data_IF_256999679163
#
_entry.id   IF_256999679163
#
_cell.length_a   1.000
_cell.length_b   1.000
_cell.length_c   1.000
_cell.angle_alpha   90.00
_cell.angle_beta   90.00
_cell.angle_gamma   90.00
#
_symmetry.space_group_name_H-M   'P 1'
#
loop_
_entity.id
_entity.type
_entity.pdbx_description
1 polymer ?
#
# COMPACT_ATOMS: atom_id res chain seq x y z
N UNK A 1 40.52 15.43 -29.30
CA UNK A 1 40.33 15.13 -28.83
C UNK A 1 40.97 16.05 -27.52
N UNK A 2 39.96 16.65 -26.28
CA UNK A 2 39.60 16.98 -25.00
C UNK A 2 38.77 16.19 -24.45
N UNK A 3 39.80 15.90 -23.15
CA UNK A 3 38.72 14.88 -21.99
C UNK A 3 38.70 16.03 -21.05
N UNK A 4 37.29 16.28 -20.32
CA UNK A 4 36.98 16.60 -19.40
C UNK A 4 36.82 15.88 -18.36
N UNK A 5 37.89 16.28 -17.32
CA UNK A 5 38.20 15.55 -15.81
C UNK A 5 37.30 16.53 -14.79
N UNK A 6 36.23 15.62 -14.28
CA UNK A 6 35.53 15.96 -13.60
C UNK A 6 36.58 16.08 -12.13
N UNK A 7 36.81 17.01 -11.19
CA UNK A 7 37.48 16.34 -10.03
C UNK A 7 36.42 15.91 -8.86
N UNK A 8 36.62 14.90 -8.58
CA UNK A 8 35.72 14.35 -6.92
C UNK A 8 36.23 15.15 -6.03
N UNK A 9 35.44 15.25 -4.61
CA UNK A 9 35.33 15.86 -3.46
C UNK A 9 34.39 17.10 -3.48
N UNK A 10 33.03 16.43 -3.08
CA UNK A 10 32.18 17.15 -2.23
C UNK A 10 32.03 15.89 -1.21
N UNK A 11 32.46 16.32 -0.40
CA UNK A 11 31.77 15.83 1.34
C UNK A 11 30.69 16.95 1.81
N UNK A 12 29.73 16.52 1.85
CA UNK A 12 28.46 16.98 2.21
C UNK A 12 28.12 16.84 3.55
N UNK A 13 28.52 17.56 4.54
CA UNK A 13 28.21 17.66 5.79
C UNK A 13 26.93 17.68 6.17
N UNK A 14 26.14 17.14 6.59
CA UNK A 14 24.10 17.18 6.61
C UNK A 14 24.14 18.20 8.04
N UNK A 15 23.93 19.46 7.98
CA UNK A 15 23.67 20.30 9.10
C UNK A 15 22.15 19.87 9.30
N UNK A 16 22.04 19.12 10.10
CA UNK A 16 21.05 18.39 10.90
C UNK A 16 20.56 18.99 11.93
N UNK A 17 19.02 20.59 11.33
CA UNK A 17 18.51 21.06 12.40
C UNK A 17 16.98 19.74 12.59
N UNK A 18 16.98 19.17 13.79
CA UNK A 18 16.27 18.09 14.69
C UNK A 18 14.69 18.41 14.56
N UNK A 19 13.79 18.76 13.74
CA UNK A 19 12.35 18.62 13.96
C UNK A 19 12.14 17.41 15.09
N UNK A 20 12.58 16.75 15.93
CA UNK A 20 12.36 15.33 16.14
C UNK A 20 10.59 14.99 16.76
N UNK A 21 10.23 14.61 15.39
CA UNK A 21 8.83 13.84 16.14
C UNK A 21 9.30 12.85 17.26
N UNK A 22 8.24 12.78 18.49
CA UNK A 22 8.59 11.98 19.35
C UNK A 22 8.20 10.43 18.88
N UNK A 23 8.79 9.79 18.27
CA UNK A 23 8.53 8.07 17.88
C UNK A 23 8.55 7.26 19.54
N UNK A 24 7.55 6.42 20.14
CA UNK A 24 7.97 6.16 21.44
C UNK A 24 8.52 4.62 21.45
N UNK A 25 9.53 4.55 20.50
CA UNK A 25 10.31 3.07 19.77
C UNK A 25 12.05 3.70 19.79
N UNK A 26 12.59 3.29 20.78
CA UNK A 26 14.17 3.83 20.96
C UNK A 26 14.56 3.56 19.27
N UNK A 27 14.59 4.14 18.28
CA UNK A 27 15.47 4.44 17.11
C UNK A 27 16.12 5.11 17.16
N UNK A 28 17.37 4.61 18.40
CA UNK A 28 18.33 5.28 18.22
C UNK A 28 19.98 5.32 17.37
N UNK A 29 19.92 5.11 16.11
CA UNK A 29 20.83 4.19 14.96
C UNK A 29 20.72 5.66 14.28
N UNK A 30 21.47 6.25 14.33
CA UNK A 30 21.85 7.31 13.22
C UNK A 30 22.72 6.47 11.91
N UNK A 31 22.25 5.70 11.58
CA UNK A 31 23.05 4.85 10.55
C UNK A 31 22.27 4.97 9.33
N UNK A 32 22.86 5.87 8.39
CA UNK A 32 22.62 6.08 7.06
C UNK A 32 22.01 4.99 6.25
N UNK A 33 20.97 4.84 5.95
CA UNK A 33 20.54 3.77 4.63
C UNK A 33 21.39 4.16 3.18
N UNK A 34 21.64 3.45 2.80
CA UNK A 34 22.66 3.13 2.10
C UNK A 34 22.48 2.24 0.99
N UNK A 35 22.57 1.85 -0.69
CA UNK A 35 22.00 0.82 -0.97
C UNK A 35 22.72 -0.54 -0.88
N UNK A 36 24.33 -0.80 -0.34
CA UNK A 36 24.59 -1.36 0.35
C UNK A 36 23.71 -2.08 1.90
N UNK A 37 22.83 -1.15 2.34
CA UNK A 37 21.58 -1.65 3.56
C UNK A 37 20.52 -2.55 3.05
N UNK A 38 20.39 -3.26 2.05
CA UNK A 38 19.65 -3.72 1.21
C UNK A 38 20.16 -5.30 0.60
N UNK A 39 20.01 -6.39 0.53
CA UNK A 39 20.79 -7.30 -0.07
C UNK A 39 21.09 -7.02 -1.19
N UNK A 40 21.55 -7.86 -2.36
CA UNK A 40 22.38 -7.93 -3.78
C UNK A 40 20.81 -7.85 -4.68
N UNK A 41 20.00 -8.57 -3.97
CA UNK A 41 18.84 -9.21 -4.71
C UNK A 41 17.48 -8.04 -4.96
N UNK A 42 17.57 -7.30 -3.85
CA UNK A 42 16.72 -6.38 -3.47
C UNK A 42 16.62 -5.19 -4.71
N UNK A 43 15.40 -4.93 -5.32
CA UNK A 43 15.20 -4.23 -6.55
C UNK A 43 14.40 -2.90 -6.23
N UNK A 44 14.80 -1.72 -6.37
CA UNK A 44 14.00 -0.56 -6.17
C UNK A 44 13.74 -0.36 -7.71
N UNK A 45 12.45 -0.05 -7.90
CA UNK A 45 11.55 0.39 -9.45
C UNK A 45 10.40 1.41 -8.84
N UNK A 46 9.58 1.66 -9.87
CA UNK A 46 8.78 2.93 -9.91
C UNK A 46 7.62 2.03 -10.48
N UNK A 47 6.65 2.44 -9.90
CA UNK A 47 4.80 2.09 -10.79
C UNK A 47 4.14 3.20 -11.26
N UNK A 48 3.63 2.83 -12.45
CA UNK A 48 2.14 4.02 -12.89
C UNK A 48 0.81 3.10 -13.00
N UNK A 49 -0.30 3.85 -12.56
CA UNK A 49 -1.54 3.45 -12.16
C UNK A 49 -2.06 2.60 -13.55
N UNK A 50 -2.40 1.47 -13.28
CA UNK A 50 -3.32 0.94 -14.08
C UNK A 50 -3.60 1.14 -15.41
N UNK A 51 -4.92 1.75 -15.09
CA UNK A 51 -5.41 2.78 -16.19
C UNK A 51 -4.32 3.28 -16.96
N UNK A 52 -2.98 3.54 -17.26
CA UNK A 52 -2.22 4.09 -18.04
C UNK A 52 -1.49 3.08 -18.63
N UNK A 53 -1.78 1.54 -18.31
CA UNK A 53 -0.76 0.57 -18.63
C UNK A 53 -1.97 -0.56 -19.61
N UNK A 54 -3.19 -1.08 -19.37
CA UNK A 54 -3.86 -2.09 -19.73
C UNK A 54 -4.14 -1.91 -21.40
N UNK A 55 -4.52 -0.39 -21.48
CA UNK A 55 -4.85 -0.19 -22.97
C UNK A 55 -5.87 -1.39 -23.94
N UNK A 56 -6.97 -2.51 -23.06
CA UNK A 56 -7.78 -3.44 -23.71
C UNK A 56 -8.62 -3.08 -22.78
N UNK A 57 -9.33 -1.84 -22.96
CA UNK A 57 -10.27 -1.36 -22.15
C UNK A 57 -11.65 -1.98 -22.32
N UNK A 58 -12.22 -2.98 -23.54
CA UNK A 58 -13.22 -3.93 -23.71
C UNK A 58 -13.02 -4.90 -23.87
N UNK A 59 -11.53 -5.41 -23.81
CA UNK A 59 -11.60 -7.52 -24.33
C UNK A 59 -11.04 -7.85 -22.74
N UNK A 60 -11.46 -9.03 -23.38
CA UNK A 60 -11.05 -10.31 -22.73
C UNK A 60 -11.90 -10.61 -21.40
N UNK A 61 -12.81 -9.94 -21.61
CA UNK A 61 -14.06 -9.86 -20.07
C UNK A 61 -13.49 -8.73 -19.27
N UNK A 62 -13.08 -7.99 -19.64
CA UNK A 62 -12.74 -6.82 -18.49
C UNK A 62 -14.20 -5.95 -18.69
N UNK A 63 -14.91 -5.41 -17.47
CA UNK A 63 -16.36 -5.15 -17.01
C UNK A 63 -15.28 -3.52 -16.91
N UNK A 64 -16.05 -2.16 -17.70
CA UNK A 64 -16.12 -1.01 -16.99
C UNK A 64 -15.22 -0.57 -15.88
N UNK A 65 -14.55 -0.15 -16.10
CA UNK A 65 -13.78 0.99 -14.62
C UNK A 65 -14.73 2.23 -13.78
N UNK A 66 -14.32 2.37 -13.15
CA UNK A 66 -15.06 3.98 -12.62
C UNK A 66 -13.84 4.93 -14.15
N UNK A 67 -12.75 5.05 -14.22
CA UNK A 67 -11.92 5.78 -14.73
C UNK A 67 -12.24 5.68 -16.67
N UNK A 68 -13.28 4.41 -16.46
CA UNK A 68 -12.93 4.32 -17.99
C UNK A 68 -14.66 5.77 -18.60
N UNK A 69 -15.27 5.30 -17.38
CA UNK A 69 -16.19 6.28 -17.25
C UNK A 69 -16.33 7.54 -17.13
N UNK A 70 -15.48 7.69 -15.89
CA UNK A 70 -15.05 9.14 -16.25
C UNK A 70 -14.80 9.89 -16.91
N UNK A 71 -13.38 9.28 -17.73
CA UNK A 71 -12.94 9.98 -19.12
C UNK A 71 -13.70 10.16 -19.87
N UNK A 72 -14.71 8.81 -20.58
CA UNK A 72 -15.66 9.18 -21.29
C UNK A 72 -16.39 10.23 -21.06
N UNK A 73 -17.52 10.44 -20.03
CA UNK A 73 -18.25 11.28 -19.24
C UNK A 73 -17.87 12.81 -19.17
N UNK A 74 -16.67 12.84 -19.21
CA UNK A 74 -16.04 14.26 -18.68
C UNK A 74 -14.35 14.43 -19.80
N UNK A 75 -14.37 14.34 -20.96
CA UNK A 75 -13.12 14.58 -21.61
C UNK A 75 -12.22 15.91 -21.36
N UNK A 76 -13.16 16.99 -21.08
CA UNK A 76 -12.48 17.95 -20.69
C UNK A 76 -12.02 18.26 -19.56
N UNK A 77 -11.91 17.67 -18.39
CA UNK A 77 -11.02 17.16 -17.65
C UNK A 77 -9.82 16.34 -17.85
N UNK A 78 -9.73 16.35 -19.25
CA UNK A 78 -8.11 15.43 -19.96
C UNK A 78 -7.66 17.03 -21.12
N UNK A 79 -6.04 17.50 -20.42
CA UNK A 79 -6.03 18.35 -21.11
C UNK A 79 -5.81 17.91 -22.29
N UNK A 80 -5.56 16.96 -23.48
CA UNK A 80 -5.30 16.54 -24.37
C UNK A 80 -6.77 16.11 -24.73
N UNK A 81 -7.68 15.55 -24.11
CA UNK A 81 -9.28 14.84 -24.15
C UNK A 81 -9.10 13.79 -24.57
N UNK A 82 -7.90 12.95 -24.65
CA UNK A 82 -8.02 11.33 -24.88
C UNK A 82 -8.43 10.82 -23.41
N UNK A 83 -8.56 9.56 -23.95
CA UNK A 83 -8.96 8.56 -22.71
C UNK A 83 -7.92 7.19 -22.70
N UNK A 84 -8.10 6.25 -22.04
CA UNK A 84 -7.72 5.19 -21.80
C UNK A 84 -7.91 4.00 -22.38
N UNK A 85 -8.58 4.33 -23.49
CA UNK A 85 -8.81 3.12 -23.84
C UNK A 85 -8.08 2.20 -24.68
N UNK A 86 -7.09 2.85 -25.49
CA UNK A 86 -5.98 2.53 -25.80
C UNK A 86 -4.51 3.09 -25.19
N UNK A 87 -4.04 2.55 -23.88
CA UNK A 87 -2.96 3.34 -23.89
C UNK A 87 -1.81 2.66 -23.40
N UNK A 88 -0.72 2.90 -22.64
CA UNK A 88 0.45 1.99 -23.01
C UNK A 88 0.64 0.40 -24.02
N UNK A 89 -0.38 0.22 -23.82
CA UNK A 89 -1.11 -1.39 -24.51
C UNK A 89 -0.17 -2.28 -24.24
N UNK A 90 0.27 -2.53 -22.66
CA UNK A 90 1.08 -3.75 -22.60
C UNK A 90 0.21 -5.01 -22.67
N UNK A 91 -1.02 -4.71 -22.26
CA UNK A 91 -1.78 -6.32 -22.57
C UNK A 91 -1.91 -6.82 -23.75
N UNK A 92 -1.60 -6.50 -25.07
CA UNK A 92 -1.34 -7.31 -26.12
C UNK A 92 -0.16 -7.09 -26.40
N UNK A 93 1.21 -6.65 -25.98
CA UNK A 93 2.34 -7.09 -26.09
C UNK A 93 3.17 -7.70 -25.35
N UNK A 94 2.41 -8.21 -23.80
CA UNK A 94 3.41 -8.97 -23.72
C UNK A 94 4.06 -10.88 -23.78
N UNK A 95 2.95 -11.24 -24.41
CA UNK A 95 2.44 -12.87 -25.35
C UNK A 95 3.62 -13.18 -26.03
N UNK A 96 4.71 -12.99 -26.84
CA UNK A 96 4.94 -12.97 -27.85
C UNK A 96 6.88 -14.25 -27.51
N UNK A 97 7.37 -13.14 -26.36
CA UNK A 97 8.96 -14.06 -26.28
C UNK A 97 9.00 -13.57 -24.79
N UNK A 98 8.43 -12.83 -23.73
CA UNK A 98 9.46 -12.51 -22.54
C UNK A 98 9.87 -12.71 -21.12
N UNK A 99 9.89 -14.34 -21.01
CA UNK A 99 9.63 -14.55 -19.75
C UNK A 99 9.31 -14.04 -18.41
N UNK A 100 8.21 -13.22 -18.45
CA UNK A 100 7.51 -12.15 -17.71
C UNK A 100 7.05 -12.41 -16.47
N UNK A 101 7.18 -11.99 -15.62
CA UNK A 101 6.66 -12.32 -14.44
C UNK A 101 5.02 -11.57 -14.18
N UNK A 102 4.03 -12.12 -13.70
CA UNK A 102 2.93 -11.16 -13.64
C UNK A 102 2.31 -11.32 -11.83
N UNK A 103 2.04 -9.89 -11.18
CA UNK A 103 1.69 -9.74 -10.01
C UNK A 103 0.28 -9.22 -10.26
N UNK A 104 -0.05 -8.97 -8.39
CA UNK A 104 -1.44 -8.31 -8.24
C UNK A 104 -0.78 -7.09 -7.26
N UNK A 105 -0.95 -6.04 -7.38
CA UNK A 105 -1.07 -4.87 -6.40
C UNK A 105 -2.08 -4.56 -5.47
N UNK A 106 -1.74 -5.17 -3.97
CA UNK A 106 -2.89 -4.95 -2.80
C UNK A 106 -2.67 -3.51 -2.25
N UNK A 107 -3.89 -2.65 -1.77
CA UNK A 107 -3.78 -1.87 -0.83
C UNK A 107 -3.90 -2.55 0.41
N UNK A 108 -3.10 -1.84 1.51
CA UNK A 108 -3.22 -2.29 2.83
C UNK A 108 -2.87 -1.34 3.76
N UNK A 109 -3.84 -0.89 5.02
CA UNK A 109 -3.02 -0.66 6.05
C UNK A 109 -2.80 -1.56 7.20
N UNK A 110 -1.96 -1.37 8.09
CA UNK A 110 -2.38 -1.98 9.03
C UNK A 110 -2.76 -1.69 10.30
N UNK A 111 -3.50 -2.60 11.24
CA UNK A 111 -4.66 -2.53 11.86
C UNK A 111 -4.18 -2.90 12.89
N UNK A 112 -4.22 -2.08 14.02
CA UNK A 112 -3.46 -2.54 15.20
C UNK A 112 -4.92 -2.25 16.37
N UNK A 113 -4.38 -3.10 17.45
CA UNK A 113 -5.97 -3.30 18.22
C UNK A 113 -6.26 -2.66 18.94
N UNK A 114 -7.11 -1.74 19.58
CA UNK A 114 -7.21 -1.02 19.87
C UNK A 114 -6.87 -0.81 21.63
N UNK A 115 -7.05 -2.00 22.41
CA UNK A 115 -6.44 -2.71 23.44
C UNK A 115 -6.07 -3.97 23.31
N UNK A 116 -5.75 -4.20 24.57
CA UNK A 116 -5.25 -5.64 25.02
C UNK A 116 -6.21 -6.93 24.88
N UNK A 117 -7.95 -6.66 25.06
CA UNK A 117 -9.11 -6.86 25.03
C UNK A 117 -8.73 -8.04 23.56
N UNK A 118 -9.30 -9.49 24.00
CA UNK A 118 -9.37 -10.74 22.64
C UNK A 118 -9.92 -9.88 21.78
N UNK A 119 -11.38 -9.16 21.66
CA UNK A 119 -12.37 -8.40 21.08
C UNK A 119 -11.82 -7.86 19.99
N UNK A 120 -10.75 -6.47 20.59
CA UNK A 120 -10.24 -5.55 19.74
C UNK A 120 -9.03 -6.36 19.06
N UNK A 121 -8.31 -7.56 19.24
CA UNK A 121 -7.07 -8.40 18.70
C UNK A 121 -8.00 -8.61 17.46
N UNK A 122 -9.31 -9.56 17.71
CA UNK A 122 -10.24 -10.24 16.46
C UNK A 122 -10.60 -9.01 15.96
N UNK A 123 -10.92 -7.92 16.39
CA UNK A 123 -11.61 -6.62 15.44
C UNK A 123 -9.74 -6.38 14.53
N UNK A 124 -8.60 -5.77 15.00
CA UNK A 124 -7.75 -5.90 14.00
C UNK A 124 -7.51 -7.33 12.84
N UNK A 125 -7.70 -7.90 13.28
CA UNK A 125 -7.49 -9.44 12.62
C UNK A 125 -9.33 -9.24 11.24
N UNK A 126 -9.78 -9.10 11.72
CA UNK A 126 -11.29 -8.75 10.99
C UNK A 126 -11.09 -7.65 9.97
N UNK A 127 -10.41 -6.50 10.74
CA UNK A 127 -10.53 -5.13 9.60
C UNK A 127 -9.12 -5.92 8.85
N UNK A 128 -8.16 -6.46 8.93
CA UNK A 128 -7.31 -7.18 7.42
C UNK A 128 -8.26 -7.75 6.88
N UNK A 129 -8.52 -8.60 7.27
CA UNK A 129 -9.18 -9.80 6.30
C UNK A 129 -10.09 -9.00 5.33
N UNK A 130 -10.51 -8.35 5.71
CA UNK A 130 -12.23 -7.02 4.85
C UNK A 130 -11.23 -6.43 4.30
N UNK A 131 -9.78 -6.00 4.29
CA UNK A 131 -9.26 -5.14 3.24
C UNK A 131 -7.88 -5.96 2.65
N UNK A 132 -6.94 -6.81 2.73
CA UNK A 132 -5.76 -7.57 2.35
C UNK A 132 -6.32 -8.85 2.27
N UNK A 133 -7.13 -9.40 3.01
CA UNK A 133 -7.54 -10.65 3.24
C UNK A 133 -8.23 -11.35 1.94
N UNK A 134 -9.56 -10.38 1.49
CA UNK A 134 -10.42 -10.18 0.76
C UNK A 134 -10.12 -10.82 -0.14
N UNK A 135 -9.23 -10.06 -1.08
CA UNK A 135 -8.09 -10.57 -2.11
C UNK A 135 -6.88 -11.87 -2.02
N UNK A 136 -6.18 -11.77 -0.89
CA UNK A 136 -4.94 -12.56 -0.97
C UNK A 136 -5.36 -13.80 -0.55
N UNK A 137 -6.42 -14.24 0.05
CA UNK A 137 -6.74 -15.54 0.46
C UNK A 137 -7.57 -16.55 -0.17
N UNK A 138 -8.06 -15.85 -1.25
CA UNK A 138 -8.82 -16.53 -2.76
C UNK A 138 -7.74 -17.28 -3.07
N UNK A 139 -6.84 -16.27 -3.64
CA UNK A 139 -5.71 -16.46 -4.56
C UNK A 139 -4.31 -18.06 -3.78
N UNK A 140 -4.59 -17.48 -2.52
CA UNK A 140 -3.60 -18.36 -1.78
C UNK A 140 -4.41 -19.69 -1.03
N UNK A 141 -5.51 -19.60 -0.54
CA UNK A 141 -6.08 -20.78 0.43
C UNK A 141 -7.61 -20.53 -0.30
N UNK A 142 -8.08 -20.27 -1.87
CA UNK A 142 -9.00 -20.76 -3.34
C UNK A 142 -9.96 -20.38 -2.48
N UNK A 143 -10.44 -19.79 -1.44
CA UNK A 143 -11.46 -19.42 -0.87
C UNK A 143 -11.61 -17.64 -0.08
N UNK A 144 -12.70 -17.42 0.19
CA UNK A 144 -12.81 -15.66 0.99
C UNK A 144 -12.36 -16.44 2.48
N UNK A 145 -11.62 -15.34 3.26
CA UNK A 145 -11.70 -15.59 5.00
C UNK A 145 -12.50 -16.20 5.68
N UNK A 146 -12.40 -16.65 6.23
CA UNK A 146 -13.35 -17.40 7.04
C UNK A 146 -14.24 -15.85 8.01
N UNK A 147 -13.61 -15.16 8.56
CA UNK A 147 -14.29 -13.83 8.96
C UNK A 147 -15.35 -13.19 7.96
N UNK A 148 -15.02 -13.12 6.28
CA UNK A 148 -15.93 -12.53 5.95
C UNK A 148 -16.96 -13.68 5.31
N UNK A 149 -16.80 -14.66 5.38
CA UNK A 149 -18.22 -16.01 5.50
C UNK A 149 -18.70 -15.78 6.37
N UNK A 150 -18.48 -15.27 7.57
CA UNK A 150 -19.54 -16.03 8.57
C UNK A 150 -19.88 -14.27 9.13
N UNK A 151 -19.48 -12.97 8.46
CA UNK A 151 -19.96 -12.01 8.47
C UNK A 151 -20.66 -11.59 7.60
N UNK A 152 -20.77 -11.65 6.49
CA UNK A 152 -20.93 -11.28 4.90
C UNK A 152 -22.32 -12.16 5.44
N UNK A 153 -22.23 -13.71 5.12
CA UNK A 153 -22.99 -14.92 4.81
C UNK A 153 -23.50 -15.04 3.19
N UNK A 154 -25.11 -15.23 3.72
CA UNK A 154 -25.38 -15.24 2.10
C UNK A 154 -24.71 -13.91 0.71
N UNK A 155 -24.60 -12.94 1.85
CA UNK A 155 -24.36 -11.83 0.46
C UNK A 155 -23.24 -11.96 -0.12
N UNK A 156 -22.25 -12.85 0.69
CA UNK A 156 -20.62 -13.14 -0.45
C UNK A 156 -21.21 -14.30 -1.32
N UNK A 157 -20.78 -13.97 -2.65
CA UNK A 157 -20.50 -15.13 -3.60
C UNK A 157 -19.48 -16.13 -3.41
N UNK A 158 -19.93 -17.08 -3.90
CA UNK A 158 -19.25 -18.23 -3.88
C UNK A 158 -18.37 -18.63 -4.89
N UNK A 159 -17.37 -19.07 -5.01
CA UNK A 159 -16.53 -19.46 -5.66
C UNK A 159 -16.92 -20.89 -6.73
N UNK A 160 -17.37 -21.51 -7.71
CA UNK A 160 -17.02 -22.40 -8.34
C UNK A 160 -15.99 -23.32 -8.03
N UNK A 161 -15.74 -24.19 -8.23
CA UNK A 161 -14.62 -25.26 -7.78
C UNK A 161 -13.07 -25.36 -8.97
N UNK A 162 -14.44 -24.84 -10.49
CA UNK A 162 -13.34 -24.11 -11.73
C UNK A 162 -12.77 -23.05 -11.12
N UNK A 163 -13.20 -21.37 -10.96
CA UNK A 163 -12.97 -20.63 -9.88
C UNK A 163 -11.87 -20.58 -9.28
N UNK A 164 -12.17 -21.37 -8.32
CA UNK A 164 -11.21 -21.25 -7.46
C UNK A 164 -9.38 -22.22 -7.95
N UNK A 165 -9.67 -22.83 -8.62
CA UNK A 165 -8.72 -23.63 -9.28
C UNK A 165 -7.88 -22.67 -10.02
N UNK A 166 -8.23 -21.29 -10.73
CA UNK A 166 -7.61 -20.27 -11.89
C UNK A 166 -7.22 -19.18 -10.62
N UNK A 167 -7.55 -19.09 -9.51
CA UNK A 167 -7.58 -18.65 -8.82
C UNK A 167 -6.71 -18.62 -7.81
N UNK A 168 -6.29 -19.80 -7.33
CA UNK A 168 -5.12 -20.18 -6.63
C UNK A 168 -3.43 -20.53 -7.35
N UNK A 169 -2.84 -19.18 -6.88
CA UNK A 169 -1.24 -19.23 -7.38
C UNK A 169 -1.57 -18.47 -8.42
N UNK A 170 -2.39 -17.64 -9.01
CA UNK A 170 -2.49 -16.96 -10.10
C UNK A 170 -1.32 -15.46 -9.89
N UNK A 171 -0.39 -15.43 -9.50
CA UNK A 171 0.45 -14.57 -9.46
C UNK A 171 1.98 -15.51 -9.16
N UNK A 172 2.64 -14.65 -9.63
CA UNK A 172 4.34 -14.62 -9.63
C UNK A 172 4.74 -13.95 -8.70
N UNK A 173 4.63 -12.99 -7.98
CA UNK A 173 4.93 -11.60 -6.95
C UNK A 173 3.59 -10.70 -6.54
N UNK A 174 3.80 -9.94 -5.76
CA UNK A 174 2.71 -9.25 -4.62
C UNK A 174 2.92 -8.40 -4.77
N UNK A 175 2.99 -6.84 -5.76
CA UNK A 175 2.75 -5.34 -4.82
C UNK A 175 2.18 -5.06 -3.98
N UNK A 176 2.65 -4.22 -3.00
CA UNK A 176 1.99 -3.90 -1.78
C UNK A 176 2.06 -2.23 -1.47
N UNK A 177 0.82 -1.40 -1.79
CA UNK A 177 0.65 -0.04 -1.56
C UNK A 177 0.95 -0.06 0.16
N UNK A 178 1.63 0.67 0.63
CA UNK A 178 1.60 0.67 2.10
C UNK A 178 1.86 2.40 2.53
N UNK A 179 0.56 3.19 3.34
CA UNK A 179 0.43 4.30 3.80
C UNK A 179 0.95 4.36 4.98
N UNK A 180 0.16 3.50 6.00
CA UNK A 180 -1.20 4.35 7.11
C UNK A 180 -1.08 2.85 7.79
N UNK A 181 -1.74 3.22 9.26
CA UNK A 181 -2.53 2.18 10.21
C UNK A 181 -3.30 2.94 10.89
N UNK A 182 -4.47 2.17 11.46
CA UNK A 182 -5.60 2.11 12.25
C UNK A 182 -5.55 1.66 13.57
N UNK A 183 -6.10 2.18 14.61
CA UNK A 183 -6.44 1.57 15.31
C UNK A 183 -8.14 0.76 15.13
N UNK A 184 -7.90 -0.39 15.90
CA UNK A 184 -8.97 -1.34 15.12
C UNK A 184 -9.77 -2.10 16.65
N UNK A 185 -10.70 -1.08 16.81
CA UNK A 185 -12.24 -1.81 18.16
C UNK A 185 -13.11 -2.72 17.51
N UNK A 186 -13.91 -3.73 18.89
CA UNK A 186 -14.54 -4.12 18.36
C UNK A 186 -16.20 -3.61 18.28
N UNK A 187 -16.96 -3.87 17.59
CA UNK A 187 -18.23 -3.27 17.85
C UNK A 187 -18.91 -4.97 17.99
N UNK A 188 -19.37 -5.13 19.28
CA UNK A 188 -20.60 -6.10 19.82
C UNK A 188 -21.46 -6.16 18.84
N UNK A 189 -22.04 -7.61 18.62
CA UNK A 189 -23.51 -8.06 17.81
C UNK A 189 -24.47 -7.12 18.04
N UNK A 190 -24.49 -6.91 19.82
CA UNK A 190 -25.64 -5.88 19.83
C UNK A 190 -26.49 -4.89 19.18
N UNK A 191 -25.50 -4.26 18.80
CA UNK A 191 -25.42 -3.10 17.87
C UNK A 191 -25.98 -3.49 16.94
N UNK A 192 -27.16 -2.81 16.60
CA UNK A 192 -27.47 -2.87 14.91
C UNK A 192 -26.98 -2.16 14.01
N UNK A 193 -26.24 -2.97 12.99
CA UNK A 193 -25.53 -1.90 12.14
C UNK A 193 -26.44 -2.03 10.48
N UNK A 194 -26.03 -1.19 9.48
CA UNK A 194 -27.50 -1.60 8.46
C UNK A 194 -26.10 -2.37 7.58
N UNK A 195 -26.80 -3.16 7.11
CA UNK A 195 -25.47 -4.35 6.15
C UNK A 195 -24.82 -3.35 5.32
N UNK A 196 -23.48 -2.88 5.01
CA UNK A 196 -22.66 -2.74 4.36
C UNK A 196 -20.87 -3.01 4.26
N UNK A 197 -20.63 -3.16 3.10
CA UNK A 197 -19.38 -3.37 3.35
C UNK A 197 -18.42 -2.81 4.05
N UNK A 198 -18.34 -1.52 4.59
CA UNK A 198 -18.38 -0.78 5.66
C UNK A 198 -18.58 -1.66 6.92
N UNK A 199 -19.48 -1.60 7.11
CA UNK A 199 -20.05 -2.11 9.08
C UNK A 199 -19.70 -3.61 8.86
N UNK A 200 -19.90 -4.46 7.83
CA UNK A 200 -19.07 -5.87 7.67
C UNK A 200 -18.09 -6.75 8.76
N UNK A 201 -17.32 -6.08 8.98
CA UNK A 201 -16.32 -6.09 9.68
C UNK A 201 -16.50 -6.15 11.03
N UNK A 202 -17.10 -5.38 11.26
CA UNK A 202 -17.59 -5.12 12.73
C UNK A 202 -16.23 -4.66 13.62
N UNK A 203 -15.81 -3.66 13.14
CA UNK A 203 -14.24 -3.12 13.39
C UNK A 203 -14.41 -1.67 13.21
N UNK A 204 -14.35 -1.11 14.42
CA UNK A 204 -14.24 0.54 14.17
C UNK A 204 -12.99 0.89 14.11
N UNK A 205 -12.44 1.99 12.57
CA UNK A 205 -11.19 1.98 12.54
C UNK A 205 -10.89 3.54 12.93
N UNK A 206 -10.22 3.69 13.77
CA UNK A 206 -9.61 5.31 13.71
C UNK A 206 -8.12 5.23 14.16
N UNK A 207 -8.06 6.78 13.53
CA UNK A 207 -6.47 6.73 13.65
C UNK A 207 -6.22 7.45 15.31
N UNK A 208 -7.03 7.78 16.41
CA UNK A 208 -6.56 8.09 17.63
C UNK A 208 -6.85 7.42 18.68
N UNK A 209 -6.36 6.83 19.47
CA UNK A 209 -6.81 6.18 20.68
C UNK A 209 -6.48 7.20 21.85
N UNK A 210 -7.69 7.39 22.56
CA UNK A 210 -7.76 8.07 24.07
C UNK A 210 -6.90 9.21 23.43
N UNK A 211 -7.35 10.37 22.79
CA UNK A 211 -6.63 11.69 22.69
C UNK A 211 -5.32 11.19 21.44
N UNK A 212 -4.61 10.50 21.34
CA UNK A 212 -3.58 9.83 21.14
C UNK A 212 -3.52 9.58 19.37
N UNK A 213 -2.88 10.29 18.77
CA UNK A 213 -2.28 9.39 17.34
C UNK A 213 -1.93 9.05 16.89
N UNK A 214 -2.67 7.99 16.50
CA UNK A 214 -1.26 6.58 15.74
C UNK A 214 -0.06 6.65 15.59
N UNK A 215 0.14 7.38 14.56
CA UNK A 215 1.12 8.37 14.40
C UNK A 215 1.23 9.80 14.04
N UNK A 216 2.03 10.30 13.36
CA UNK A 216 2.27 11.94 12.65
C UNK A 216 1.01 11.98 11.68
N UNK A 217 0.14 13.24 12.18
CA UNK A 217 -0.67 13.60 11.16
C UNK A 217 0.13 14.18 9.67
N UNK A 218 -0.52 13.89 8.76
CA UNK A 218 -0.01 14.67 7.49
C UNK A 218 -0.77 15.89 6.95
N UNK A 219 -0.53 16.56 5.74
CA UNK A 219 -1.43 17.30 5.07
C UNK A 219 -2.52 16.49 4.62
N UNK A 220 -3.00 14.93 4.42
CA UNK A 220 -3.70 13.92 4.03
C UNK A 220 -4.25 13.48 5.33
N UNK A 221 -5.84 14.30 5.49
CA UNK A 221 -6.67 13.87 6.64
C UNK A 221 -6.79 12.64 7.25
N UNK A 222 -6.64 11.31 6.15
CA UNK A 222 -6.63 10.18 6.16
C UNK A 222 -5.12 9.49 6.61
N UNK A 223 -4.16 9.96 5.96
CA UNK A 223 -2.83 9.64 6.38
C UNK A 223 -2.11 9.62 7.72
N UNK A 224 -1.43 9.35 8.46
CA UNK A 224 -1.21 9.10 9.87
C UNK A 224 0.43 7.77 9.55
N UNK A 225 1.22 9.08 9.38
CA UNK A 225 2.99 8.25 9.36
C UNK A 225 2.99 7.37 10.69
N UNK A 226 2.74 6.03 10.09
CA UNK A 226 3.36 4.80 10.89
C UNK A 226 4.46 3.72 10.10
N UNK A 227 5.43 4.12 10.52
CA UNK A 227 6.35 3.37 9.95
C UNK A 227 6.74 1.62 10.06
N UNK A 228 5.99 1.72 11.44
CA UNK A 228 6.24 -0.12 12.09
C UNK A 228 5.16 -1.07 11.18
N UNK A 229 4.17 -0.09 10.88
CA UNK A 229 2.87 -1.08 10.22
C UNK A 229 3.32 -2.01 8.69
N UNK A 230 4.36 -1.38 7.42
CA UNK A 230 5.00 -1.73 6.80
C UNK A 230 5.62 -3.40 7.26
N UNK A 231 6.42 -2.94 8.31
CA UNK A 231 7.03 -4.18 8.83
C UNK A 231 6.02 -5.46 9.13
N UNK A 232 5.34 -5.05 9.72
CA UNK A 232 3.98 -5.72 10.70
C UNK A 232 3.11 -6.63 9.45
N UNK A 233 2.78 -6.07 8.76
CA UNK A 233 1.87 -6.30 7.46
C UNK A 233 3.34 -7.40 7.06
N UNK A 234 4.13 -6.91 6.05
CA UNK A 234 5.33 -7.84 6.01
C UNK A 234 5.66 -9.46 6.42
N UNK A 235 5.86 -8.95 7.74
CA UNK A 235 5.95 -10.74 8.44
C UNK A 235 4.04 -11.20 8.80
N UNK A 236 3.31 -10.30 8.59
CA UNK A 236 2.04 -11.19 8.42
C UNK A 236 1.95 -11.78 7.83
N UNK A 237 2.26 -10.80 6.12
CA UNK A 237 2.32 -11.70 4.84
C UNK A 237 3.05 -13.02 5.14
N UNK A 238 4.31 -13.03 5.19
CA UNK A 238 5.46 -14.02 5.29
C UNK A 238 4.77 -15.38 6.07
N UNK A 239 4.02 -15.19 7.10
CA UNK A 239 3.20 -16.31 7.64
C UNK A 239 1.82 -16.51 7.82
N UNK A 240 1.29 -15.90 7.31
CA UNK A 240 -0.42 -16.23 6.83
C UNK A 240 -0.25 -16.66 4.62
N UNK A 241 1.17 -16.58 4.13
CA UNK A 241 0.64 -16.44 2.80
C UNK A 241 2.08 -16.71 2.16
N UNK A 242 2.54 -17.74 2.86
CA UNK A 242 3.80 -18.71 2.08
C UNK A 242 4.80 -17.78 1.85
N UNK A 243 5.18 -16.81 2.36
CA UNK A 243 6.10 -16.11 1.75
C UNK A 243 6.39 -15.71 0.59
N UNK A 244 5.79 -14.79 0.03
CA UNK A 244 5.52 -14.95 -1.79
C UNK A 244 7.09 -13.58 -2.20
N UNK A 245 7.51 -13.84 -3.53
CA UNK A 245 7.81 -12.53 -3.58
C UNK A 245 7.36 -11.09 -3.84
N UNK A 246 7.57 -10.17 -2.98
CA UNK A 246 6.78 -8.99 -2.46
C UNK A 246 7.84 -7.61 -3.32
N UNK A 247 7.13 -6.63 -4.16
CA UNK A 247 7.42 -5.41 -4.32
C UNK A 247 7.05 -4.84 -3.15
N UNK A 248 6.94 -3.24 -3.04
CA UNK A 248 6.64 -2.30 -2.56
C UNK A 248 6.58 -1.46 -3.67
N UNK A 249 4.93 -1.76 -3.97
CA UNK A 249 4.43 -1.14 -5.09
C UNK A 249 4.69 0.90 -5.05
N UNK A 250 3.72 1.30 -3.63
CA UNK A 250 3.23 2.31 -3.67
C UNK A 250 3.99 2.29 -2.00
N UNK A 251 4.53 3.55 -1.77
CA UNK A 251 4.61 3.86 -0.72
C UNK A 251 5.53 5.66 -0.73
N UNK A 252 4.51 6.56 0.20
CA UNK A 252 4.86 8.09 0.10
C UNK A 252 3.88 9.01 0.99
N UNK A 253 4.03 9.95 0.92
CA UNK A 253 3.82 10.82 1.83
C UNK A 253 3.43 12.53 0.91
N UNK A 254 2.18 13.09 0.77
CA UNK A 254 1.77 14.54 0.52
C UNK A 254 2.60 15.34 1.13
N UNK A 255 2.38 16.60 0.74
CA UNK A 255 2.70 17.70 1.55
C UNK A 255 1.73 18.86 1.61
N UNK A 256 1.06 19.63 2.51
CA UNK A 256 0.54 20.74 2.23
C UNK A 256 1.33 21.59 0.96
N UNK A 257 0.06 22.09 0.21
CA UNK A 257 0.85 23.02 -0.43
C UNK A 257 0.64 24.49 -0.62
N UNK A 258 1.52 25.05 0.02
CA UNK A 258 1.92 26.78 0.08
C UNK A 258 2.34 27.57 -0.74
N UNK A 259 1.48 28.28 -1.81
CA UNK A 259 2.06 29.43 -2.49
C UNK A 259 2.59 30.38 -2.12
N UNK A 260 3.08 30.63 -0.98
CA UNK A 260 3.34 31.59 0.05
C UNK A 260 5.05 31.36 0.21
N UNK A 261 5.79 29.95 -0.08
CA UNK A 261 6.84 30.12 0.26
C UNK A 261 7.53 29.82 -0.93
N UNK A 262 8.73 29.83 -0.83
CA UNK A 262 9.97 30.43 -2.15
C UNK A 262 10.19 28.37 -2.45
N UNK A 263 10.26 28.34 -4.00
CA UNK A 263 10.70 26.77 -4.50
C UNK A 263 11.72 26.24 -4.18
N UNK A 264 12.93 27.32 -3.36
CA UNK A 264 14.32 26.54 -2.80
C UNK A 264 13.68 25.90 -1.13
N UNK A 265 12.37 26.71 -0.92
CA UNK A 265 12.29 26.31 0.28
C UNK A 265 10.56 24.76 0.32
N UNK A 266 10.10 24.78 -0.67
CA UNK A 266 9.15 23.75 -1.22
C UNK A 266 9.98 22.69 -1.68
N UNK A 267 11.09 22.61 -2.11
CA UNK A 267 12.27 21.40 -2.33
C UNK A 267 12.92 21.01 -0.72
N UNK A 268 13.05 21.96 0.10
CA UNK A 268 13.08 21.41 1.02
C UNK A 268 12.08 20.44 2.32
N UNK A 269 11.75 19.65 1.53
CA UNK A 269 11.19 18.61 2.11
C UNK A 269 11.54 17.22 2.68
N UNK A 270 11.81 17.62 3.96
CA UNK A 270 12.11 16.87 5.48
C UNK A 270 11.46 15.96 5.52
N UNK A 271 10.63 16.04 5.30
CA UNK A 271 9.05 15.21 6.51
C UNK A 271 9.11 14.19 5.40
N UNK A 272 8.87 14.57 3.80
CA UNK A 272 8.83 13.40 3.08
C UNK A 272 10.64 12.55 3.15
N UNK A 273 11.24 13.11 3.50
CA UNK A 273 13.16 12.60 3.54
C UNK A 273 12.54 11.94 4.76
N UNK A 274 12.44 12.11 5.91
CA UNK A 274 11.83 11.22 6.82
C UNK A 274 11.07 10.37 6.99
N UNK A 275 9.57 10.73 6.30
CA UNK A 275 8.61 9.66 5.95
C UNK A 275 9.69 8.20 5.45
N UNK A 276 10.42 8.39 4.27
CA UNK A 276 10.92 7.50 3.57
C UNK A 276 12.34 6.64 4.09
N UNK A 277 13.09 7.39 4.76
CA UNK A 277 14.31 6.94 5.96
C UNK A 277 13.54 5.81 6.89
N UNK A 278 12.35 6.09 7.73
CA UNK A 278 11.33 5.24 8.84
C UNK A 278 10.82 4.02 8.12
N UNK A 279 10.19 4.21 6.84
CA UNK A 279 9.61 3.05 6.29
C UNK A 279 10.83 2.39 5.83
N UNK A 280 11.87 2.55 5.08
CA UNK A 280 12.42 1.45 4.80
C UNK A 280 13.79 1.15 5.76
N UNK A 281 13.91 2.16 6.83
CA UNK A 281 14.32 1.35 8.24
C UNK A 281 13.51 0.30 8.62
N UNK A 282 12.08 -0.02 9.05
CA UNK A 282 11.24 -0.52 8.98
C UNK A 282 11.54 -1.75 8.14
N UNK A 283 11.48 -1.74 6.59
CA UNK A 283 11.42 -2.76 5.60
C UNK A 283 12.57 -3.52 5.85
N UNK A 284 13.60 -2.81 6.26
CA UNK A 284 15.23 -3.60 6.20
C UNK A 284 14.81 -4.25 7.14
N UNK A 285 14.15 -4.23 8.33
CA UNK A 285 13.77 -5.04 9.41
C UNK A 285 13.08 -6.16 9.25
N UNK A 286 12.22 -5.92 8.41
CA UNK A 286 11.34 -7.01 8.01
C UNK A 286 11.95 -8.40 7.13
N UNK A 287 13.35 -7.81 6.31
CA UNK A 287 14.12 -8.51 5.41
C UNK A 287 15.00 -9.44 6.39
N UNK A 288 15.51 -8.82 7.18
CA UNK A 288 16.36 -9.55 8.37
C UNK A 288 15.62 -10.90 9.08
#
# INVERSE_FOLDING_TARGET
>A
MAAYDFPDNRHFHLIQERTSYYFPDNCNTTTSLIRGSFPAGFIFGTASSSYQLEGAAAEGGRGPSIWDTFTHKYPDKIADRSNGDVAVDSYHRYKKTQKGVIGITLLSHWFVPFSDAKQDRHAAKRALDFMFGWYMDPIVNDDYPSSMKSLVGKRLPKFSKAQSKLLKGSFDFLGLNYYTANYAAHIPLSVSLKPSYLTDSRANLSSVRNGVPIGAKTASDWLYVYPRGIRDLLLHIKREYNNPLIYITENGVGETHDDSISLKEALADNVRVDYYYHHLSFLQRAIK
#
